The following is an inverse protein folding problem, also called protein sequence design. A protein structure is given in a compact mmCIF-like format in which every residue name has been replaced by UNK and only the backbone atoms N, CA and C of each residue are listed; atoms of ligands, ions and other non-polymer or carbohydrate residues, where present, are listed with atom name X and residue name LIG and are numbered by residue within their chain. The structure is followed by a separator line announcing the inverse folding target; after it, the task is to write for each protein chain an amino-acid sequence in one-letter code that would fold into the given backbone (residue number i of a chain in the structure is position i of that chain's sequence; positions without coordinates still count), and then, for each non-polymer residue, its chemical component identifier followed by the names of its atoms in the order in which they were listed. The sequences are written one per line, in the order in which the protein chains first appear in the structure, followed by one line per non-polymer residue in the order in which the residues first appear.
data_IF_957557274485
#
_entry.id   IF_957557274485
#
_cell.length_a   1.000
_cell.length_b   1.000
_cell.length_c   1.000
_cell.angle_alpha   90.00
_cell.angle_beta   90.00
_cell.angle_gamma   90.00
#
_symmetry.space_group_name_H-M   'P 1'
#
loop_
_entity.id
_entity.type
_entity.pdbx_description
1 polymer ?
#
# COMPACT_ATOMS: atom_id res chain seq x y z
N UNK A 1 25.08 -7.75 15.85
CA UNK A 1 25.09 -7.50 14.26
C UNK A 1 25.26 -5.95 13.97
N UNK A 2 25.99 -5.16 13.13
CA UNK A 2 25.43 -3.87 13.19
C UNK A 2 25.21 -4.17 12.25
N UNK A 3 23.59 -3.31 11.75
CA UNK A 3 23.10 -3.28 10.51
C UNK A 3 24.00 -2.56 9.90
N UNK A 4 23.83 -3.11 8.42
CA UNK A 4 24.15 -2.58 7.54
C UNK A 4 23.18 -1.54 6.61
N UNK A 5 24.06 -0.34 6.26
CA UNK A 5 23.16 0.90 5.91
C UNK A 5 23.75 0.73 4.21
N UNK A 6 22.92 0.62 3.31
CA UNK A 6 23.21 0.98 1.93
C UNK A 6 22.79 1.88 1.25
N UNK A 7 23.86 3.16 0.90
CA UNK A 7 23.33 4.49 0.62
C UNK A 7 22.60 4.77 -0.80
N UNK A 8 22.40 3.87 -1.64
CA UNK A 8 21.27 3.95 -2.45
C UNK A 8 21.72 3.13 -3.25
N UNK A 9 20.59 1.99 -4.03
CA UNK A 9 20.42 1.22 -4.62
C UNK A 9 20.18 1.50 -6.03
N UNK A 10 20.46 1.46 -7.43
CA UNK A 10 19.70 1.98 -9.11
C UNK A 10 19.83 0.96 -9.47
N UNK A 11 18.58 0.82 -10.17
CA UNK A 11 18.27 -0.11 -11.22
C UNK A 11 17.67 0.91 -12.65
N UNK A 12 18.74 0.81 -13.61
CA UNK A 12 18.08 1.36 -14.74
C UNK A 12 16.52 1.24 -15.57
N UNK A 13 16.33 -0.53 -15.44
CA UNK A 13 15.37 -0.47 -16.40
C UNK A 13 14.57 -1.26 -15.48
N UNK A 14 13.74 -2.48 -15.63
CA UNK A 14 12.77 -3.02 -14.89
C UNK A 14 13.61 -4.03 -13.66
N UNK A 15 12.28 -3.96 -12.44
CA UNK A 15 12.91 -5.59 -11.46
C UNK A 15 11.50 -6.57 -12.23
N UNK A 16 11.82 -7.28 -12.64
CA UNK A 16 11.24 -8.47 -12.65
C UNK A 16 11.37 -9.97 -12.08
N UNK A 17 10.54 -10.30 -11.51
CA UNK A 17 10.17 -11.57 -11.39
C UNK A 17 9.94 -12.43 -11.94
N UNK A 18 10.48 -13.44 -11.90
CA UNK A 18 10.30 -14.75 -12.23
C UNK A 18 9.37 -15.85 -12.15
N UNK A 19 8.87 -16.59 -13.30
CA UNK A 19 7.39 -17.21 -13.29
C UNK A 19 7.92 -18.52 -12.27
N UNK A 20 8.81 -18.93 -11.70
CA UNK A 20 8.38 -20.00 -10.57
C UNK A 20 9.69 -19.40 -9.32
N UNK A 21 9.34 -20.46 -8.42
CA UNK A 21 9.96 -20.27 -7.02
C UNK A 21 9.74 -19.30 -6.06
N UNK A 22 9.78 -19.42 -5.10
CA UNK A 22 8.90 -18.61 -4.02
C UNK A 22 9.72 -17.16 -3.96
N UNK A 23 11.04 -17.03 -4.09
CA UNK A 23 11.77 -15.09 -4.03
C UNK A 23 12.43 -15.13 -5.75
N UNK A 24 11.77 -14.46 -6.32
CA UNK A 24 12.98 -13.65 -7.46
C UNK A 24 12.46 -12.69 -7.85
N UNK A 25 13.73 -12.00 -8.69
CA UNK A 25 14.00 -10.87 -9.53
C UNK A 25 13.34 -9.71 -8.37
N UNK A 26 14.44 -9.69 -7.75
CA UNK A 26 13.98 -8.18 -6.39
C UNK A 26 15.03 -7.77 -6.13
N UNK A 27 15.13 -6.70 -5.01
CA UNK A 27 16.29 -6.07 -4.21
C UNK A 27 15.88 -6.48 -2.70
N UNK A 28 16.99 -7.67 -2.05
CA UNK A 28 16.60 -8.07 -0.48
C UNK A 28 17.50 -7.44 0.24
N UNK A 29 17.23 -6.67 1.12
CA UNK A 29 18.01 -6.39 2.27
C UNK A 29 17.98 -7.05 3.41
N UNK A 30 17.27 -8.34 3.56
CA UNK A 30 16.83 -9.05 4.63
C UNK A 30 16.36 -8.24 6.08
N UNK A 31 16.22 -8.42 7.36
CA UNK A 31 15.58 -7.97 8.61
C UNK A 31 16.86 -7.18 8.66
N UNK A 32 17.64 -6.87 8.76
CA UNK A 32 18.65 -6.25 9.56
C UNK A 32 19.57 -5.14 8.46
N UNK A 33 18.93 -4.54 7.26
CA UNK A 33 19.96 -3.94 6.68
C UNK A 33 18.53 -2.61 6.46
N UNK A 34 19.53 -1.28 6.12
CA UNK A 34 18.47 -0.12 5.62
C UNK A 34 19.22 0.57 4.52
N UNK A 35 18.26 0.83 3.82
CA UNK A 35 18.43 1.25 2.28
C UNK A 35 17.85 2.78 2.71
N UNK A 36 18.75 3.79 2.32
CA UNK A 36 18.64 5.29 2.42
C UNK A 36 18.38 5.70 1.13
N UNK A 37 18.39 4.80 -0.05
CA UNK A 37 17.57 5.31 -1.40
C UNK A 37 17.72 4.24 -2.69
N UNK A 38 15.85 4.01 -2.60
CA UNK A 38 16.10 2.85 -3.76
C UNK A 38 15.75 3.57 -5.14
N UNK A 39 15.76 3.46 -6.10
CA UNK A 39 15.15 4.04 -7.89
C UNK A 39 15.88 3.05 -8.23
N UNK A 40 14.36 2.94 -9.37
CA UNK A 40 13.79 1.83 -10.29
C UNK A 40 13.85 2.51 -11.48
N UNK A 41 14.16 2.46 -12.31
CA UNK A 41 14.34 3.24 -13.67
C UNK A 41 13.10 3.17 -14.93
N UNK A 42 12.32 1.85 -14.19
CA UNK A 42 10.80 1.35 -15.40
C UNK A 42 9.83 0.84 -14.28
N UNK A 43 9.67 -0.49 -14.67
CA UNK A 43 8.30 -1.00 -13.54
C UNK A 43 9.09 -1.99 -12.17
N UNK A 44 7.88 -2.23 -11.47
CA UNK A 44 8.46 -3.50 -10.54
C UNK A 44 7.26 -4.76 -11.19
N UNK A 45 7.47 -5.66 -11.15
CA UNK A 45 6.56 -6.93 -12.29
C UNK A 45 6.93 -8.12 -11.39
N UNK A 46 5.50 -8.66 -11.10
CA UNK A 46 5.84 -10.06 -10.34
C UNK A 46 4.87 -11.20 -11.44
N UNK A 47 5.47 -12.04 -11.98
CA UNK A 47 5.08 -13.00 -12.96
C UNK A 47 4.79 -14.05 -12.62
N UNK A 48 4.45 -14.65 -11.84
CA UNK A 48 4.50 -15.78 -11.46
C UNK A 48 3.50 -16.09 -10.19
N UNK A 49 3.35 -17.79 -9.47
CA UNK A 49 2.24 -17.79 -8.41
C UNK A 49 3.00 -17.84 -6.83
N UNK A 50 4.30 -16.72 -6.63
CA UNK A 50 4.77 -17.05 -5.10
C UNK A 50 4.83 -15.55 -4.86
N UNK A 51 4.59 -15.58 -3.31
CA UNK A 51 4.47 -14.26 -2.52
C UNK A 51 5.74 -13.01 -2.10
N UNK A 52 6.89 -13.40 -3.50
CA UNK A 52 8.18 -12.41 -3.29
C UNK A 52 8.89 -12.52 -4.52
N UNK A 53 8.08 -11.75 -5.80
CA UNK A 53 8.50 -11.63 -7.07
C UNK A 53 8.35 -10.70 -8.13
N UNK A 54 9.14 -9.67 -8.14
CA UNK A 54 9.28 -8.29 -9.01
C UNK A 54 9.15 -7.39 -7.37
N UNK A 55 10.21 -7.29 -6.22
CA UNK A 55 10.30 -6.69 -5.25
C UNK A 55 11.10 -5.90 -4.77
N UNK A 56 11.02 -5.26 -3.71
CA UNK A 56 11.94 -4.36 -2.90
C UNK A 56 11.30 -4.70 -1.30
N UNK A 57 12.82 -5.64 -0.65
CA UNK A 57 12.48 -5.61 0.79
C UNK A 57 13.73 -4.86 1.57
N UNK A 58 13.23 -4.48 2.82
CA UNK A 58 14.46 -4.38 3.64
C UNK A 58 13.84 -3.88 5.39
N UNK A 59 14.96 -3.98 6.38
CA UNK A 59 13.98 -3.28 7.48
C UNK A 59 13.64 -2.06 7.40
N UNK A 60 14.56 -1.47 6.78
CA UNK A 60 14.07 0.09 6.89
C UNK A 60 14.32 0.66 5.24
N UNK A 61 13.76 1.59 4.58
CA UNK A 61 13.84 2.14 3.35
C UNK A 61 13.35 3.86 3.21
N UNK A 62 14.17 4.32 3.45
CA UNK A 62 13.93 5.98 3.56
C UNK A 62 13.29 6.58 2.65
N UNK A 63 13.80 6.15 0.90
CA UNK A 63 13.05 6.67 0.21
C UNK A 63 12.78 5.84 -1.06
N UNK A 64 11.87 5.63 -1.53
CA UNK A 64 12.25 4.55 -2.88
C UNK A 64 11.30 5.73 -4.46
N UNK A 65 11.85 5.55 -5.23
CA UNK A 65 11.12 6.18 -6.37
C UNK A 65 10.87 4.96 -7.56
N UNK A 66 9.82 4.10 -7.91
CA UNK A 66 9.84 3.61 -9.00
C UNK A 66 9.36 4.43 -10.46
N UNK A 67 9.96 4.63 -11.08
CA UNK A 67 9.16 5.88 -12.61
C UNK A 67 8.26 5.05 -13.51
N UNK A 68 8.32 3.63 -13.08
CA UNK A 68 7.44 2.94 -13.84
C UNK A 68 5.66 2.53 -13.13
N UNK A 69 5.43 1.44 -13.39
CA UNK A 69 4.07 1.07 -13.26
C UNK A 69 4.93 -0.10 -11.77
N UNK A 70 3.73 -0.34 -10.55
CA UNK A 70 4.40 -1.50 -10.04
C UNK A 70 3.14 -2.48 -10.15
N UNK A 71 3.10 -3.37 -10.33
CA UNK A 71 2.31 -4.91 -11.67
C UNK A 71 2.22 -5.96 -10.45
N UNK A 72 1.54 -6.15 -10.01
CA UNK A 72 1.45 -7.71 -9.56
C UNK A 72 1.07 -8.94 -10.52
N UNK A 73 1.43 -10.10 -10.10
CA UNK A 73 1.16 -10.78 -10.68
C UNK A 73 -0.57 -11.57 -11.46
N UNK A 74 -0.22 -11.76 -12.33
CA UNK A 74 -1.17 -12.57 -13.15
C UNK A 74 -1.82 -14.46 -12.52
N UNK A 75 -0.98 -15.05 -11.60
CA UNK A 75 -0.83 -16.19 -11.27
C UNK A 75 -2.21 -16.39 -10.39
N UNK A 76 -2.06 -17.71 -9.52
CA UNK A 76 -3.34 -17.93 -8.82
C UNK A 76 -2.51 -17.87 -7.05
N UNK A 77 -1.89 -16.95 -6.75
CA UNK A 77 -1.01 -17.25 -5.97
C UNK A 77 -2.01 -15.92 -4.66
N UNK A 78 -1.22 -16.15 -3.47
CA UNK A 78 -1.88 -15.00 -2.57
C UNK A 78 -0.61 -14.05 -2.60
N UNK A 79 -0.81 -12.49 -2.62
CA UNK A 79 -0.08 -11.05 -2.62
C UNK A 79 1.54 -11.25 -2.59
N UNK A 80 1.86 -10.71 -3.72
CA UNK A 80 3.00 -10.53 -3.90
C UNK A 80 3.56 -9.43 -3.51
N UNK A 81 3.89 -9.49 -2.13
CA UNK A 81 4.63 -8.05 -0.97
C UNK A 81 5.61 -7.81 -2.31
N UNK A 82 5.44 -6.34 -3.18
CA UNK A 82 6.02 -6.12 -4.44
C UNK A 82 7.32 -4.63 -3.19
N UNK A 83 6.41 -4.30 -2.03
CA UNK A 83 7.39 -3.17 -2.03
C UNK A 83 7.26 -3.39 -0.20
N UNK A 84 8.20 -4.12 0.27
CA UNK A 84 7.99 -4.22 1.86
C UNK A 84 9.05 -3.82 2.95
N UNK A 85 8.86 -2.76 3.44
CA UNK A 85 9.56 -2.04 4.25
C UNK A 85 9.24 -2.74 6.19
N UNK A 86 10.19 -3.32 6.46
CA UNK A 86 9.62 -4.02 7.73
C UNK A 86 9.03 -3.39 8.85
N UNK A 87 10.38 -2.03 9.33
CA UNK A 87 10.30 -1.28 9.77
C UNK A 87 9.56 0.15 9.78
N UNK A 88 10.44 0.55 8.82
CA UNK A 88 10.06 1.53 8.37
C UNK A 88 10.18 1.96 6.73
N UNK A 89 9.04 2.39 6.16
CA UNK A 89 9.12 2.61 4.75
C UNK A 89 8.98 4.74 4.52
N UNK A 90 9.77 5.30 4.18
CA UNK A 90 9.82 6.81 4.43
C UNK A 90 9.25 7.14 3.78
N UNK A 91 9.70 7.87 2.27
CA UNK A 91 8.97 8.31 0.80
C UNK A 91 8.95 6.93 -0.08
N UNK A 92 7.65 6.76 -0.73
CA UNK A 92 7.11 5.62 -1.26
C UNK A 92 6.71 7.31 -2.87
N UNK A 93 7.42 6.92 -3.93
CA UNK A 93 6.84 7.86 -4.91
C UNK A 93 6.92 6.27 -6.64
N UNK A 94 5.48 6.39 -6.81
CA UNK A 94 4.85 5.41 -8.14
C UNK A 94 4.81 6.01 -8.94
N UNK A 95 5.90 6.56 -10.54
CA UNK A 95 5.88 7.64 -11.31
C UNK A 95 4.44 7.07 -12.24
N UNK A 96 4.31 5.99 -12.27
CA UNK A 96 2.96 5.23 -12.79
C UNK A 96 1.97 4.85 -11.89
N UNK A 97 1.36 3.45 -12.28
CA UNK A 97 0.18 3.25 -11.52
C UNK A 97 0.30 1.76 -10.60
N UNK A 98 -0.20 1.32 -9.34
CA UNK A 98 -0.44 0.31 -9.08
C UNK A 98 -1.01 -0.32 -9.85
N UNK A 99 -1.02 -1.70 -10.19
CA UNK A 99 -1.89 -2.45 -11.33
C UNK A 99 -1.80 -4.06 -10.61
N UNK A 100 -2.66 -4.32 -9.87
CA UNK A 100 -3.26 -5.40 -9.21
C UNK A 100 -4.24 -6.06 -10.36
N UNK A 101 -5.01 -7.55 -9.89
CA UNK A 101 -5.99 -7.64 -9.88
C UNK A 101 -6.65 -8.79 -8.67
N UNK A 102 -8.23 -8.68 -9.25
CA UNK A 102 -8.90 -9.69 -7.73
C UNK A 102 -8.17 -11.03 -7.08
N UNK A 103 -7.58 -11.38 -7.53
CA UNK A 103 -6.35 -12.47 -6.98
C UNK A 103 -5.18 -12.07 -6.91
N UNK A 104 -4.58 -11.13 -7.06
CA UNK A 104 -3.27 -10.89 -6.52
C UNK A 104 -3.09 -9.12 -6.62
N UNK A 105 -3.03 -8.52 -5.33
CA UNK A 105 -3.19 -7.10 -5.24
C UNK A 105 -1.68 -6.64 -5.49
N UNK A 106 -1.65 -5.50 -5.65
CA UNK A 106 -0.27 -4.88 -5.48
C UNK A 106 -0.11 -4.14 -3.99
N UNK A 107 0.94 -5.00 -3.31
CA UNK A 107 1.04 -4.67 -1.58
C UNK A 107 2.10 -4.09 -1.29
N UNK A 108 1.90 -2.99 -0.60
CA UNK A 108 3.11 -1.91 -0.18
C UNK A 108 2.31 -1.89 1.48
N UNK A 109 3.56 -2.74 2.31
CA UNK A 109 3.50 -2.98 3.56
C UNK A 109 4.55 -2.38 4.44
N UNK A 110 4.11 -2.00 5.64
CA UNK A 110 5.18 -1.38 6.51
C UNK A 110 4.56 -1.17 7.95
N UNK A 111 5.69 -1.35 9.07
CA UNK A 111 5.43 -0.89 10.17
C UNK A 111 4.79 0.84 9.95
N UNK A 112 5.88 1.84 9.33
CA UNK A 112 5.65 3.02 9.18
C UNK A 112 5.74 3.21 8.05
N UNK A 113 4.77 4.28 7.38
CA UNK A 113 4.72 4.94 6.28
C UNK A 113 4.57 6.45 6.21
N UNK A 114 5.65 6.92 5.70
CA UNK A 114 6.12 8.47 5.69
C UNK A 114 4.65 9.50 4.89
N UNK A 115 5.01 8.87 3.42
CA UNK A 115 3.90 9.12 2.53
C UNK A 115 4.43 8.69 1.32
N UNK A 116 3.12 8.08 0.73
CA UNK A 116 3.00 8.07 -0.64
C UNK A 116 2.57 8.19 -1.62
N UNK A 117 2.84 8.56 -2.82
CA UNK A 117 2.20 9.01 -3.92
C UNK A 117 2.38 8.21 -5.24
N UNK A 118 1.09 8.10 -5.90
CA UNK A 118 0.98 7.00 -7.24
C UNK A 118 0.29 7.93 -8.57
N UNK A 119 0.95 8.36 -9.55
CA UNK A 119 1.31 9.20 -10.58
C UNK A 119 -0.01 8.81 -11.14
N UNK A 120 -0.46 8.14 -11.31
CA UNK A 120 -1.51 7.21 -12.34
C UNK A 120 -2.81 7.23 -11.32
N UNK A 121 -2.92 5.50 -11.11
CA UNK A 121 -4.54 4.50 -10.45
C UNK A 121 -3.85 3.95 -10.06
N UNK A 122 -4.13 3.73 -9.11
CA UNK A 122 -4.82 2.45 -7.91
C UNK A 122 -5.28 1.70 -8.10
N UNK A 123 -5.13 0.49 -8.60
CA UNK A 123 -6.43 -0.51 -8.95
C UNK A 123 -5.73 -2.30 -8.46
N UNK A 124 -6.59 -2.69 -7.64
CA UNK A 124 -6.62 -4.09 -6.76
C UNK A 124 -4.96 -4.15 -5.97
N UNK A 125 -5.10 -2.44 -5.61
CA UNK A 125 -3.93 -2.39 -4.58
C UNK A 125 -3.90 -2.64 -3.21
N UNK A 126 -3.30 -2.77 -2.02
CA UNK A 126 -3.51 -2.81 -0.34
C UNK A 126 -2.06 -2.05 0.10
N UNK A 127 -2.71 -1.36 0.49
CA UNK A 127 -1.31 -0.48 1.23
C UNK A 127 -2.06 -0.05 2.66
N UNK A 128 -0.66 -0.93 3.43
CA UNK A 128 -0.94 -1.43 4.89
C UNK A 128 0.07 -0.67 5.70
N UNK A 129 -0.09 0.09 6.91
CA UNK A 129 0.78 0.62 7.81
C UNK A 129 0.47 0.13 9.06
N UNK A 130 1.51 -0.88 9.35
CA UNK A 130 0.49 -1.77 10.80
C UNK A 130 0.65 -1.18 12.29
N UNK A 131 1.99 -0.32 12.48
CA UNK A 131 2.46 0.36 13.87
C UNK A 131 1.15 1.14 14.29
N UNK A 132 0.23 0.85 15.60
CA UNK A 132 -0.78 1.70 15.99
C UNK A 132 -0.55 3.42 16.14
N UNK A 133 0.66 3.53 16.12
CA UNK A 133 1.17 5.05 16.84
C UNK A 133 1.56 5.69 15.12
N UNK A 134 1.59 5.19 13.89
CA UNK A 134 2.56 5.10 13.06
C UNK A 134 2.06 6.99 12.41
N UNK A 135 2.88 7.69 12.23
CA UNK A 135 1.80 8.50 11.21
C UNK A 135 2.30 8.32 9.91
N UNK A 136 1.12 8.59 8.29
CA UNK A 136 0.89 8.79 7.43
C UNK A 136 1.11 10.49 7.61
N UNK A 137 1.54 10.94 6.65
CA UNK A 137 1.78 12.54 6.25
C UNK A 137 0.92 12.74 5.21
N UNK A 138 0.70 12.29 4.16
CA UNK A 138 0.13 12.20 2.53
C UNK A 138 0.49 11.19 2.20
N UNK A 139 -1.02 10.61 1.62
CA UNK A 139 -1.46 9.39 0.60
C UNK A 139 -2.06 10.63 -0.54
N UNK A 140 -1.57 9.90 -1.75
CA UNK A 140 -2.08 10.74 -3.13
C UNK A 140 -2.02 9.63 -4.03
N UNK A 141 -2.84 9.38 -4.56
CA UNK A 141 -3.21 8.92 -5.85
C UNK A 141 -3.48 9.91 -6.89
N UNK A 142 -3.10 10.48 -7.93
CA UNK A 142 -3.17 11.49 -8.78
C UNK A 142 -4.65 11.00 -10.11
N UNK A 143 -4.57 9.55 -10.03
CA UNK A 143 -5.76 8.60 -10.94
C UNK A 143 -6.92 8.14 -10.11
N UNK A 144 -7.65 7.59 -10.34
CA UNK A 144 -8.65 6.84 -9.99
C UNK A 144 -8.59 5.48 -8.80
N UNK A 145 -8.95 5.36 -7.70
CA UNK A 145 -8.98 4.18 -6.64
C UNK A 145 -9.94 3.35 -7.10
N UNK A 146 -9.54 2.17 -7.52
CA UNK A 146 -10.19 0.88 -8.45
C UNK A 146 -9.83 -0.07 -7.37
N UNK A 147 -11.15 -0.98 -6.60
CA UNK A 147 -10.91 -2.08 -5.61
C UNK A 147 -9.95 -2.17 -5.18
N UNK A 148 -9.49 -1.11 -4.32
CA UNK A 148 -8.35 -1.16 -3.54
C UNK A 148 -8.54 -0.49 -2.10
N UNK A 149 -7.31 -0.84 -1.57
CA UNK A 149 -7.68 -0.82 0.19
C UNK A 149 -6.66 -0.20 0.49
N UNK A 150 -6.95 0.92 1.89
CA UNK A 150 -5.87 1.80 2.78
C UNK A 150 -6.07 0.94 4.07
N UNK A 151 -4.98 0.64 4.87
CA UNK A 151 -5.51 0.46 6.02
C UNK A 151 -4.24 1.21 6.83
N UNK A 152 -4.36 1.49 8.19
CA UNK A 152 -3.02 1.83 9.01
C UNK A 152 -3.90 1.44 10.55
N UNK A 153 -2.77 1.14 11.19
CA UNK A 153 -3.36 0.10 12.62
C UNK A 153 -3.84 -0.97 12.90
N UNK A 154 -4.06 -1.76 11.54
CA UNK A 154 -4.69 -2.95 11.46
C UNK A 154 -3.83 -4.23 11.46
N UNK A 155 -4.03 -5.04 11.88
CA UNK A 155 -3.08 -6.57 11.91
C UNK A 155 -4.81 -6.87 10.65
N UNK A 156 -3.85 -7.98 10.07
CA UNK A 156 -4.30 -8.87 8.35
C UNK A 156 -5.51 -9.46 9.04
N UNK A 157 -5.63 -9.89 10.27
CA UNK A 157 -6.52 -10.67 10.49
C UNK A 157 -6.09 -12.19 10.38
N UNK A 158 -7.12 -13.67 10.04
CA UNK A 158 -6.84 -14.62 9.89
C UNK A 158 -6.92 -15.06 8.17
N UNK A 159 -7.56 -14.18 7.52
CA UNK A 159 -7.37 -14.22 5.95
C UNK A 159 -6.14 -13.33 5.32
N UNK A 160 -5.43 -12.98 6.30
CA UNK A 160 -3.88 -12.24 5.91
C UNK A 160 -4.20 -11.58 4.86
N UNK A 161 -5.28 -10.45 4.80
CA UNK A 161 -5.83 -9.67 4.31
C UNK A 161 -5.76 -8.18 5.10
N UNK A 162 -5.43 -7.25 5.14
CA UNK A 162 -5.94 -6.17 5.51
C UNK A 162 -7.18 -5.18 4.86
N UNK A 163 -7.60 -4.54 5.99
CA UNK A 163 -8.91 -4.04 5.70
C UNK A 163 -10.24 -4.84 5.48
N UNK A 164 -10.34 -5.77 6.10
CA UNK A 164 -11.73 -7.00 6.18
C UNK A 164 -12.03 -7.13 7.56
N UNK A 165 -13.44 -7.74 7.55
CA UNK A 165 -14.25 -7.79 8.67
C UNK A 165 -13.55 -8.62 10.13
N UNK A 166 -12.15 -9.46 9.59
CA UNK A 166 -11.74 -9.83 10.41
C UNK A 166 -10.60 -9.20 11.45
N UNK A 167 -10.15 -8.52 10.59
CA UNK A 167 -9.13 -7.72 11.13
C UNK A 167 -9.56 -7.04 12.42
N UNK A 168 -8.80 -7.44 13.67
CA UNK A 168 -8.83 -6.82 15.04
C UNK A 168 -9.20 -5.57 14.91
N UNK A 169 -10.57 -4.83 15.46
CA UNK A 169 -10.60 -3.61 15.73
C UNK A 169 -9.45 -3.07 16.52
N UNK A 170 -9.19 -1.79 15.82
CA UNK A 170 -8.04 -0.95 16.89
C UNK A 170 -8.17 -1.11 17.95
N UNK A 171 -6.87 -1.85 18.91
CA UNK A 171 -6.58 -1.83 20.30
C UNK A 171 -7.06 -0.23 20.70
N UNK A 172 -7.74 0.17 21.73
CA UNK A 172 -8.37 1.24 21.99
C UNK A 172 -7.93 2.55 22.48
N UNK A 173 -6.34 2.38 22.20
CA UNK A 173 -5.48 3.22 22.63
C UNK A 173 -4.50 3.29 21.12
N UNK A 174 -4.77 3.13 20.13
CA UNK A 174 -4.19 3.53 18.97
C UNK A 174 -4.20 4.84 18.26
N UNK A 175 -3.22 5.40 18.42
CA UNK A 175 -2.90 7.36 17.70
C UNK A 175 -2.22 7.08 17.08
N UNK A 176 -2.33 6.25 15.68
CA UNK A 176 -1.92 6.13 14.18
C UNK A 176 -3.10 7.38 14.00
N UNK A 177 -2.10 7.79 12.76
CA UNK A 177 -3.06 8.87 12.15
C UNK A 177 -2.54 9.07 10.61
N UNK A 178 -3.47 9.92 9.66
CA UNK A 178 -3.33 9.71 8.44
C UNK A 178 -3.72 11.72 8.36
N UNK A 179 -2.45 12.43 7.70
CA UNK A 179 -2.90 13.52 7.68
C UNK A 179 -3.65 13.91 6.41
N UNK A 180 -3.49 14.00 6.02
CA UNK A 180 -4.10 13.89 4.65
C UNK A 180 -4.36 12.87 3.16
N UNK A 181 -5.34 12.44 2.94
CA UNK A 181 -5.61 11.37 1.74
C UNK A 181 -6.18 12.43 0.67
N UNK A 182 -5.35 12.36 -0.49
CA UNK A 182 -6.22 12.80 -2.10
C UNK A 182 -6.35 11.81 -3.16
N UNK A 183 -7.37 11.77 -3.60
CA UNK A 183 -7.48 10.82 -4.74
C UNK A 183 -8.38 11.68 -5.93
N UNK A 184 -7.31 12.55 -6.45
CA UNK A 184 -7.62 12.84 -7.69
C UNK A 184 -8.51 12.65 -9.03
N UNK A 185 -8.71 11.40 -8.64
CA UNK A 185 -10.09 10.90 -9.69
C UNK A 185 -11.05 10.50 -9.23
N UNK A 186 -11.80 8.84 -9.75
CA UNK A 186 -12.94 8.54 -8.68
C UNK A 186 -12.42 7.37 -8.22
N UNK A 187 -13.50 7.03 -6.92
CA UNK A 187 -13.51 5.85 -6.38
C UNK A 187 -13.86 5.01 -6.95
N UNK A 188 -13.92 3.71 -7.26
CA UNK A 188 -14.81 2.26 -7.63
C UNK A 188 -14.81 1.44 -7.25
N UNK A 189 -15.67 0.38 -6.39
CA UNK A 189 -15.20 -0.56 -5.98
C UNK A 189 -15.35 -2.15 -6.98
N UNK A 190 -16.12 -3.21 -6.52
CA UNK A 190 -16.42 -3.77 -7.79
C UNK A 190 -17.63 -4.16 -7.86
N UNK A 191 -18.50 -4.29 -9.08
CA UNK A 191 -19.76 -4.18 -9.22
C UNK A 191 -20.53 -5.83 -8.88
N UNK A 192 -20.69 -5.37 -7.69
CA UNK A 192 -22.07 -6.53 -7.39
C UNK A 192 -22.07 -6.17 -5.51
N UNK A 193 -20.81 -5.96 -4.82
CA UNK A 193 -20.48 -5.00 -3.99
C UNK A 193 -20.34 -5.83 -2.68
N UNK A 194 -20.04 -7.37 -2.68
CA UNK A 194 -19.61 -7.75 -2.21
C UNK A 194 -18.29 -7.78 -1.35
N UNK A 195 -17.51 -7.37 -1.83
CA UNK A 195 -16.09 -7.22 -1.21
C UNK A 195 -15.78 -5.82 -0.57
N UNK A 196 -15.06 -5.77 0.65
CA UNK A 196 -15.01 -4.80 1.20
C UNK A 196 -14.13 -3.85 0.61
N UNK A 197 -14.18 -3.22 0.16
CA UNK A 197 -12.91 -1.72 -0.22
C UNK A 197 -12.99 -0.75 0.92
N UNK A 198 -11.64 -0.39 1.41
CA UNK A 198 -11.89 -0.05 2.36
C UNK A 198 -10.88 1.82 2.38
N UNK A 199 -10.85 2.87 2.90
CA UNK A 199 -9.62 3.44 3.43
C UNK A 199 -9.95 3.64 4.78
N UNK A 200 -9.47 2.92 5.79
CA UNK A 200 -9.45 2.75 6.88
C UNK A 200 -8.51 3.56 7.89
N UNK A 201 -8.08 4.36 8.77
CA UNK A 201 -7.07 5.17 10.04
C UNK A 201 -7.80 4.56 11.26
N UNK A 202 -7.19 5.01 12.52
CA UNK A 202 -7.43 5.60 13.61
C UNK A 202 -8.15 6.66 13.29
N UNK A 203 -7.59 7.84 12.68
CA UNK A 203 -7.78 9.48 12.48
C UNK A 203 -7.14 9.60 11.20
N UNK A 204 -8.32 10.58 10.15
CA UNK A 204 -8.12 11.02 8.94
C UNK A 204 -7.84 12.39 9.05
N UNK A 205 -7.14 12.69 9.09
CA UNK A 205 -7.29 14.32 9.30
C UNK A 205 -7.82 14.86 7.84
N UNK A 206 -7.74 14.41 6.84
CA UNK A 206 -8.73 15.24 5.44
C UNK A 206 -8.62 14.09 4.47
N UNK A 207 -9.42 13.91 3.68
CA UNK A 207 -9.67 13.24 2.29
C UNK A 207 -10.95 14.01 1.48
N UNK A 208 -9.74 13.98 0.48
CA UNK A 208 -10.34 14.24 -0.72
C UNK A 208 -10.61 13.86 -1.97
N UNK A 209 -11.13 13.76 -2.85
CA UNK A 209 -11.98 12.46 -3.95
C UNK A 209 -12.76 13.09 -4.97
N UNK A 210 -11.84 13.22 -6.22
CA UNK A 210 -12.74 14.22 -7.41
C UNK A 210 -12.46 15.36 -7.02
N UNK A 211 -11.41 16.00 -6.53
CA UNK A 211 -11.49 17.34 -5.80
C UNK A 211 -12.73 17.88 -4.62
N UNK A 212 -13.64 17.01 -4.20
CA UNK A 212 -14.64 16.97 -3.69
C UNK A 212 -13.59 16.48 -2.09
N UNK A 213 -13.96 17.54 -0.97
CA UNK A 213 -13.85 17.03 0.45
C UNK A 213 -14.76 16.27 1.08
N UNK A 214 -14.21 15.36 2.11
CA UNK A 214 -15.12 14.64 3.02
C UNK A 214 -14.55 15.22 3.98
N UNK A 215 -15.92 15.14 4.58
CA UNK A 215 -16.19 16.09 6.21
C UNK A 215 -15.48 14.73 6.90
N UNK A 216 -14.75 14.86 7.70
CA UNK A 216 -14.30 14.03 9.03
C UNK A 216 -14.72 14.86 10.44
N UNK A 217 -15.69 14.63 10.98
CA UNK A 217 -15.48 15.10 12.70
C UNK A 217 -15.04 14.09 13.19
N UNK A 218 -14.88 14.08 14.81
CA UNK A 218 -14.67 13.47 16.19
C UNK A 218 -15.72 12.34 15.97
N UNK A 219 -15.22 11.23 16.28
CA UNK A 219 -16.20 9.93 16.48
C UNK A 219 -15.54 9.29 15.08
N UNK A 220 -16.23 8.14 15.85
CA UNK A 220 -16.40 6.94 14.08
C UNK A 220 -17.30 7.46 13.45
N UNK A 221 -16.69 7.14 11.94
CA UNK A 221 -17.23 7.58 10.96
C UNK A 221 -17.23 7.29 9.95
N UNK A 222 -18.27 6.86 8.83
CA UNK A 222 -17.70 6.00 7.77
C UNK A 222 -19.05 6.78 6.80
N UNK A 223 -18.10 6.85 5.86
CA UNK A 223 -18.57 7.82 4.29
C UNK A 223 -18.81 6.79 3.21
N UNK A 224 -19.53 5.89 2.33
CA UNK A 224 -19.82 5.47 0.97
C UNK A 224 -19.11 6.75 -0.01
N UNK A 225 -17.79 5.97 -0.43
CA UNK A 225 -17.17 6.98 -1.43
C UNK A 225 -17.40 6.83 -2.82
N UNK A 226 -18.27 5.37 -2.89
CA UNK A 226 -18.66 4.63 -4.42
C UNK A 226 -19.83 4.60 -4.60
N UNK A 227 -20.73 4.68 -5.94
CA UNK A 227 -22.07 4.78 -6.53
C UNK A 227 -22.08 2.89 -6.75
N UNK A 228 -20.89 2.29 -6.07
CA UNK A 228 -20.87 0.58 -5.90
C UNK A 228 -21.17 0.05 -4.44
N UNK A 229 -21.00 1.11 -3.58
CA UNK A 229 -21.90 0.83 -2.22
C UNK A 229 -20.81 -0.20 -1.62
N UNK A 230 -19.56 -0.15 -2.06
CA UNK A 230 -18.62 -1.30 -1.16
C UNK A 230 -17.52 -0.97 -1.08
N UNK A 231 -17.04 0.81 -1.48
CA UNK A 231 -16.15 1.23 -1.34
C UNK A 231 -16.58 2.46 0.18
N UNK A 232 -15.65 2.47 1.15
CA UNK A 232 -16.31 3.50 2.82
C UNK A 232 -14.52 3.85 2.73
N UNK A 233 -14.64 5.04 3.52
CA UNK A 233 -13.50 5.67 4.28
C UNK A 233 -14.48 5.84 5.68
N UNK A 234 -13.12 5.17 6.61
CA UNK A 234 -13.91 4.90 8.09
C UNK A 234 -13.24 5.96 8.76
N UNK A 235 -12.87 6.52 9.75
CA UNK A 235 -12.44 6.72 10.92
C UNK A 235 -12.84 6.66 11.64
N UNK A 236 -12.36 6.04 13.30
CA UNK A 236 -12.38 4.99 14.00
C UNK A 236 -12.07 5.69 15.26
N UNK A 237 -11.75 7.60 15.45
CA UNK A 237 -11.52 7.91 16.55
C UNK A 237 -12.28 8.77 17.48
#
# INVERSE_FOLDING_TARGET
MTDATVKSITVNGDIVGGSSGATSGGIDGGLTSTFQKVTIGGDIESRGTNIRQGFVRALSIDNILVKGDVIASSGLGSGTRQIDGLNNLGKVVIGGSLIGNATNRVEIISDTLTSLLVGRNAEFAEIAVTDSDATLKKLTVNGAWISSRFAMASDSGADDIFGTNDDPAFAGNATASVAKIIINGQVTGTFGGTDSYLIRAPKIGSLTVAGTKIPFASGEQSFSLSITGDVSATDVA
#
